data_IF_055298929630
#
_entry.id   IF_055298929630
#
_cell.length_a   1.000
_cell.length_b   1.000
_cell.length_c   1.000
_cell.angle_alpha   90.00
_cell.angle_beta   90.00
_cell.angle_gamma   90.00
#
_symmetry.space_group_name_H-M   'P 1'
#
loop_
_entity.id
_entity.type
_entity.pdbx_description
1 polymer ?
#
# COMPACT_ATOMS: atom_id res chain seq x y z
N UNK A 1 -2.50 25.16 0.71
CA UNK A 1 -2.83 24.63 -0.14
C UNK A 1 -1.90 23.42 -0.26
N UNK A 2 -2.37 22.49 -0.40
CA UNK A 2 -1.76 21.07 -0.80
C UNK A 2 -2.75 20.15 -0.70
N UNK A 3 -2.94 19.77 -2.17
CA UNK A 3 -4.32 18.69 -2.19
C UNK A 3 -3.82 17.62 -1.37
N UNK A 4 -5.17 17.04 -0.47
CA UNK A 4 -5.52 15.94 -0.10
C UNK A 4 -6.24 15.29 -1.63
N UNK A 5 -4.64 14.15 -2.02
CA UNK A 5 -4.47 13.78 -2.94
C UNK A 5 -4.30 12.11 -2.32
N UNK A 6 -5.96 11.40 -2.38
CA UNK A 6 -5.65 10.45 -1.74
C UNK A 6 -4.48 9.32 -2.23
N UNK A 7 -3.88 8.66 -1.58
CA UNK A 7 -2.51 8.34 -2.41
C UNK A 7 -2.68 6.90 -1.66
N UNK A 8 -2.19 5.70 -2.37
CA UNK A 8 -1.68 4.26 -1.97
C UNK A 8 -0.32 4.31 -2.33
N UNK A 9 0.51 4.27 -1.23
CA UNK A 9 1.91 4.08 -0.81
C UNK A 9 2.47 2.46 -0.80
N UNK A 10 3.27 1.99 -1.47
CA UNK A 10 3.81 0.50 -1.46
C UNK A 10 4.96 0.81 -0.72
N UNK A 11 5.48 0.57 0.20
CA UNK A 11 6.99 0.61 0.87
C UNK A 11 6.92 -0.95 0.37
N UNK A 12 8.29 -1.35 -0.25
CA UNK A 12 8.74 -2.37 -0.79
C UNK A 12 10.31 -2.85 -0.78
N UNK A 13 10.75 -4.22 -0.12
CA UNK A 13 12.30 -4.49 -0.28
C UNK A 13 12.00 -5.19 -1.88
N UNK A 14 13.28 -5.36 -2.30
CA UNK A 14 14.22 -6.56 -3.06
C UNK A 14 12.94 -7.88 -2.96
N UNK A 15 12.76 -8.68 -4.22
CA UNK A 15 11.90 -9.87 -4.29
C UNK A 15 10.92 -10.10 -2.97
N UNK A 16 9.82 -9.67 -2.77
CA UNK A 16 9.26 -9.15 -1.81
C UNK A 16 7.92 -10.12 -2.66
N UNK A 17 7.25 -11.21 -2.58
CA UNK A 17 6.35 -12.10 -3.14
C UNK A 17 5.36 -11.31 -2.94
N UNK A 18 4.79 -10.90 -1.36
CA UNK A 18 3.50 -10.09 -1.09
C UNK A 18 3.33 -8.81 -1.60
N UNK A 19 4.77 -7.55 -1.71
CA UNK A 19 4.89 -6.75 -2.85
C UNK A 19 3.91 -6.69 -3.84
N UNK A 20 4.95 -7.86 -5.34
CA UNK A 20 4.53 -7.91 -6.08
C UNK A 20 3.11 -8.23 -6.00
N UNK A 21 2.31 -9.27 -5.16
CA UNK A 21 1.10 -9.25 -5.59
C UNK A 21 -0.10 -8.23 -5.66
N UNK A 22 0.52 -7.07 -4.48
CA UNK A 22 -0.72 -6.03 -3.99
C UNK A 22 -0.03 -4.82 -5.61
N UNK A 23 0.76 -4.98 -5.33
CA UNK A 23 1.34 -3.81 -6.54
C UNK A 23 0.70 -4.62 -8.02
N UNK A 24 0.44 -5.44 -8.74
CA UNK A 24 0.14 -6.01 -9.40
C UNK A 24 -1.61 -5.93 -9.28
N UNK A 25 -1.93 -6.08 -8.10
CA UNK A 25 -3.82 -5.82 -7.74
C UNK A 25 -3.96 -4.83 -7.83
N UNK A 26 -3.23 -3.73 -7.68
CA UNK A 26 -3.54 -1.92 -7.98
C UNK A 26 -3.61 -1.73 -9.59
N UNK A 27 -2.70 -2.15 -9.98
CA UNK A 27 -2.44 -1.97 -11.55
C UNK A 27 -3.33 -2.81 -12.37
N UNK A 28 -4.28 -4.36 -11.80
CA UNK A 28 -5.01 -4.59 -12.45
C UNK A 28 -6.30 -4.05 -12.92
N UNK A 29 -6.49 -3.29 -11.43
CA UNK A 29 -7.77 -2.61 -11.09
C UNK A 29 -7.51 -0.75 -11.30
N UNK A 30 -6.17 -0.41 -12.09
CA UNK A 30 -6.13 0.79 -12.07
C UNK A 30 -6.47 1.57 -11.06
N UNK A 31 -5.44 1.24 -10.12
CA UNK A 31 -5.63 2.08 -8.90
C UNK A 31 -4.72 2.76 -8.64
N UNK A 32 -4.35 4.14 -8.87
CA UNK A 32 -3.32 4.83 -8.97
C UNK A 32 -2.59 4.90 -7.74
N UNK A 33 -1.32 4.47 -7.48
CA UNK A 33 -0.45 4.24 -6.32
C UNK A 33 1.12 4.32 -6.38
N UNK A 34 1.88 4.94 -5.29
CA UNK A 34 2.97 5.05 -5.49
C UNK A 34 4.29 3.82 -5.33
N UNK A 35 5.60 3.23 -5.57
CA UNK A 35 5.89 2.26 -5.09
C UNK A 35 7.43 3.08 -4.67
N UNK A 36 7.44 2.66 -3.25
CA UNK A 36 9.16 3.76 -2.76
C UNK A 36 9.93 2.01 -1.99
N UNK A 37 10.85 2.21 -2.42
CA UNK A 37 12.06 1.11 -1.74
C UNK A 37 12.72 1.32 -0.59
N UNK A 38 12.28 0.61 0.10
CA UNK A 38 12.85 0.53 1.32
C UNK A 38 14.23 0.63 1.61
N UNK A 39 15.42 -0.59 0.76
CA UNK A 39 16.30 -0.33 0.83
C UNK A 39 16.97 0.99 -0.07
N UNK A 40 16.74 1.75 -0.82
CA UNK A 40 17.53 2.57 -1.68
C UNK A 40 16.49 3.70 -1.12
N UNK A 41 15.32 4.55 -0.66
CA UNK A 41 14.88 5.22 -0.74
C UNK A 41 14.78 5.71 0.80
N UNK A 42 15.43 6.94 1.57
CA UNK A 42 15.46 7.47 2.35
C UNK A 42 14.23 8.07 3.09
N UNK A 43 13.30 8.35 2.11
CA UNK A 43 11.88 8.67 2.82
C UNK A 43 11.27 7.78 2.97
N UNK A 44 11.16 6.68 2.28
CA UNK A 44 10.67 5.23 2.59
C UNK A 44 10.94 4.77 3.47
N UNK A 45 12.19 5.09 4.10
CA UNK A 45 12.91 4.30 5.80
C UNK A 45 11.91 5.27 6.47
N UNK A 46 12.16 6.51 6.25
CA UNK A 46 11.37 7.74 7.41
C UNK A 46 10.23 7.20 7.51
N UNK A 47 8.87 7.19 6.58
CA UNK A 47 7.97 6.53 6.59
C UNK A 47 7.54 5.78 7.55
N UNK A 48 8.56 4.26 6.65
CA UNK A 48 8.62 3.05 7.44
C UNK A 48 8.46 3.30 9.09
N UNK A 49 9.28 4.23 9.79
CA UNK A 49 9.75 4.30 10.73
C UNK A 49 8.62 4.53 11.51
N UNK A 50 8.32 6.01 10.95
CA UNK A 50 7.52 6.53 11.36
C UNK A 50 5.68 6.18 11.99
N UNK A 51 5.30 4.99 10.85
CA UNK A 51 4.51 3.88 11.18
C UNK A 51 4.59 3.14 11.56
N UNK A 52 6.02 2.32 12.33
CA UNK A 52 5.84 1.49 12.62
C UNK A 52 5.70 0.04 11.07
N UNK A 53 6.13 0.62 10.15
CA UNK A 53 6.41 -0.67 9.70
C UNK A 53 7.15 -1.46 9.52
N UNK A 54 7.62 -2.69 10.08
CA UNK A 54 9.04 -3.18 10.79
C UNK A 54 8.85 -4.38 9.32
N UNK A 55 7.98 -4.53 8.07
CA UNK A 55 7.91 -5.98 7.47
C UNK A 55 7.48 -5.46 6.01
N UNK A 56 8.79 -5.91 4.65
CA UNK A 56 8.17 -5.73 3.73
C UNK A 56 6.26 -6.39 3.16
N UNK A 57 5.58 -6.39 2.38
CA UNK A 57 5.14 -5.04 2.10
C UNK A 57 4.81 -4.27 3.35
N UNK A 58 5.28 -2.80 3.17
CA UNK A 58 4.56 -1.68 4.45
C UNK A 58 3.60 -1.20 2.92
N UNK A 59 2.02 -0.95 3.22
CA UNK A 59 1.23 -0.47 2.64
C UNK A 59 0.57 0.83 3.40
N UNK A 60 0.53 2.05 2.93
CA UNK A 60 0.42 2.91 3.20
C UNK A 60 -1.08 3.73 2.52
N UNK A 61 -1.82 3.67 3.33
CA UNK A 61 -3.05 4.75 2.45
C UNK A 61 -3.60 6.02 2.95
N UNK A 62 -3.62 7.04 2.39
CA UNK A 62 -3.75 8.33 3.15
C UNK A 62 -3.20 8.56 4.18
N UNK A 63 -1.33 7.92 4.40
CA UNK A 63 -0.76 8.50 5.03
C UNK A 63 -1.48 7.33 6.67
N UNK A 64 -1.77 6.32 6.35
CA UNK A 64 -2.16 5.54 7.76
C UNK A 64 -1.83 4.11 7.32
N UNK A 65 -0.72 3.29 7.81
CA UNK A 65 -0.76 1.95 7.80
C UNK A 65 -1.54 0.93 7.61
N UNK A 66 -1.73 0.66 6.52
CA UNK A 66 -3.11 -0.88 6.54
C UNK A 66 -1.61 -2.17 6.74
N UNK A 67 -2.27 -2.90 6.97
CA UNK A 67 -1.81 -4.49 8.03
C UNK A 67 -1.95 -5.44 6.39
N UNK A 68 -1.23 -5.61 5.90
CA UNK A 68 -0.77 -6.26 4.12
C UNK A 68 -1.72 -7.68 5.09
N UNK A 69 -2.09 -8.19 5.99
CA UNK A 69 -2.42 -9.53 6.16
C UNK A 69 -4.03 -9.36 6.13
N UNK A 70 -4.76 -7.99 6.26
CA UNK A 70 -6.16 -7.66 5.77
C UNK A 70 -6.18 -8.30 4.71
N UNK A 71 -5.32 -7.70 3.85
CA UNK A 71 -5.24 -8.23 2.08
C UNK A 71 -4.82 -9.02 1.34
N UNK A 72 -3.97 -10.00 2.16
CA UNK A 72 -3.07 -10.77 1.70
C UNK A 72 -3.68 -12.58 2.59
N UNK A 73 -4.07 -13.18 1.99
CA UNK A 73 -3.81 -14.47 2.42
C UNK A 73 -3.06 -15.63 1.82
N UNK A 74 -2.15 -16.71 2.36
CA UNK A 74 -1.82 -17.79 1.83
C UNK A 74 -1.50 -17.21 0.05
N UNK A 75 -0.68 -16.37 0.03
CA UNK A 75 -0.03 -15.50 -1.08
C UNK A 75 -1.01 -15.49 -2.30
N UNK A 76 -2.07 -14.94 -2.12
CA UNK A 76 -3.24 -14.43 -2.97
C UNK A 76 -4.14 -13.20 -2.20
N UNK A 77 -5.09 -12.16 -2.89
CA UNK A 77 -5.40 -11.22 -2.31
C UNK A 77 -7.09 -12.15 -1.84
N UNK A 78 -7.25 -11.74 -0.31
CA UNK A 78 -8.35 -12.86 0.23
C UNK A 78 -9.68 -12.68 -0.49
N UNK A 79 -10.00 -11.35 -0.73
CA UNK A 79 -11.10 -10.92 -1.40
C UNK A 79 -11.20 -9.90 -1.87
N UNK A 80 -11.00 -10.06 -3.75
CA UNK A 80 -10.71 -9.06 -4.38
C UNK A 80 -11.65 -7.70 -4.60
N UNK A 81 -12.90 -8.15 -4.24
CA UNK A 81 -13.98 -7.13 -4.04
C UNK A 81 -13.87 -6.18 -3.10
N UNK A 82 -13.90 -6.85 -2.36
CA UNK A 82 -13.76 -5.72 -0.70
C UNK A 82 -12.17 -5.53 -0.56
N UNK A 83 -11.48 -5.84 -1.31
CA UNK A 83 -10.15 -5.31 -1.05
C UNK A 83 -9.98 -3.93 -1.80
N UNK A 84 -10.46 -4.49 -2.91
CA UNK A 84 -11.15 -3.07 -3.97
C UNK A 84 -11.81 -2.04 -3.08
N UNK A 85 -12.77 -2.40 -2.38
CA UNK A 85 -13.83 -1.72 -1.95
C UNK A 85 -13.06 -0.57 -0.58
N UNK A 86 -12.30 -1.54 0.05
CA UNK A 86 -11.33 -0.92 1.23
C UNK A 86 -10.04 0.28 0.74
N UNK A 87 -9.69 0.22 -0.28
CA UNK A 87 -8.55 0.72 -0.87
C UNK A 87 -9.51 1.96 -1.76
N UNK A 88 -10.50 1.67 -2.17
CA UNK A 88 -11.65 2.80 -2.91
C UNK A 88 -12.23 3.88 -2.24
N UNK A 89 -13.08 3.08 -0.95
CA UNK A 89 -13.25 3.93 0.01
C UNK A 89 -12.36 4.59 0.79
N UNK A 90 -11.10 4.16 0.94
CA UNK A 90 -9.91 5.38 1.65
C UNK A 90 -9.59 6.37 0.60
N UNK A 91 -9.98 6.13 -0.74
CA UNK A 91 -9.70 7.25 -1.53
C UNK A 91 -10.65 8.40 -1.57
N UNK A 92 -11.99 7.50 -0.99
CA UNK A 92 -13.32 8.97 -1.31
C UNK A 92 -13.76 9.22 0.08
N UNK A 93 -12.91 8.97 0.82
CA UNK A 93 -13.37 9.88 2.41
C UNK A 93 -12.94 11.37 2.27
N UNK A 94 -12.41 12.00 1.65
CA UNK A 94 -12.18 13.17 1.44
C UNK A 94 -13.32 14.26 0.63
N UNK A 95 -14.51 13.91 0.98
CA UNK A 95 -15.44 14.90 0.07
C UNK A 95 -16.24 15.26 1.73
#
# INVERSE_FOLDING_TARGET
>A
MTKNNSSILILRTRNCRKSNLIIRFLENYNIPHEVKSLETDPDAQKIAARLNILSSPGIVVNGQAVNPYELIENCQIKNPAETKQLLQNSLEEDE
#
